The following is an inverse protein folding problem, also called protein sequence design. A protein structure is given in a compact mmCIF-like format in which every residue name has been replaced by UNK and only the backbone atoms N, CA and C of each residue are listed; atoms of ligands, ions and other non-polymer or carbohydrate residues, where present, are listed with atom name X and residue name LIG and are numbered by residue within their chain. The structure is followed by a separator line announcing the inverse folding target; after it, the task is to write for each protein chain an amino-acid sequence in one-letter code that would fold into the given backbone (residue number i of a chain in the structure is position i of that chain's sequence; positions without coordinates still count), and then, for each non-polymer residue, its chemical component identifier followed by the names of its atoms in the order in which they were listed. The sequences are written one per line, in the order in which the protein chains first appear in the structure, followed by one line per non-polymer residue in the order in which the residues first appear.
data_IF_524013225734
#
_entry.id   IF_524013225734
#
_cell.length_a   1.000
_cell.length_b   1.000
_cell.length_c   1.000
_cell.angle_alpha   90.00
_cell.angle_beta   90.00
_cell.angle_gamma   90.00
#
_symmetry.space_group_name_H-M   'P 1'
#
loop_
_entity.id
_entity.type
_entity.pdbx_description
1 polymer ?
#
# COMPACT_ATOMS: atom_id res chain seq x y z
N UNK A 1 -12.42 77.25 -1.21
CA UNK A 1 -12.14 77.34 -2.67
C UNK A 1 -11.59 76.11 -3.38
N UNK A 2 -12.33 75.55 -4.49
CA UNK A 2 -11.94 74.31 -5.00
C UNK A 2 -12.48 73.22 -4.77
N UNK A 3 -13.59 72.38 -5.21
CA UNK A 3 -13.27 71.52 -6.86
C UNK A 3 -12.18 71.22 -6.29
N UNK A 4 -11.94 69.81 -7.34
CA UNK A 4 -13.14 68.72 -7.79
C UNK A 4 -12.40 67.19 -7.23
N UNK A 5 -13.11 66.37 -8.04
CA UNK A 5 -14.00 66.22 -8.97
C UNK A 5 -14.91 64.66 -9.26
N UNK A 6 -15.77 64.33 -10.28
CA UNK A 6 -16.57 63.27 -9.90
C UNK A 6 -16.27 62.04 -10.21
N UNK A 7 -16.32 60.74 -10.81
CA UNK A 7 -17.00 59.77 -11.01
C UNK A 7 -18.07 58.85 -11.20
N UNK A 8 -18.82 59.05 -11.86
CA UNK A 8 -20.49 57.97 -11.52
C UNK A 8 -19.91 55.92 -12.15
N UNK A 9 -20.32 55.59 -11.90
CA UNK A 9 -21.04 54.53 -12.49
C UNK A 9 -22.44 53.84 -11.88
N UNK A 10 -23.38 53.36 -12.40
CA UNK A 10 -24.83 52.77 -11.99
C UNK A 10 -24.53 51.01 -12.26
N UNK A 11 -25.60 50.50 -11.64
CA UNK A 11 -26.03 49.18 -11.56
C UNK A 11 -27.26 49.43 -11.01
N UNK A 12 -28.41 48.73 -11.66
CA UNK A 12 -29.89 48.98 -11.25
C UNK A 12 -30.50 47.90 -10.68
N UNK A 13 -31.79 47.63 -10.77
CA UNK A 13 -32.35 47.11 -9.75
C UNK A 13 -32.76 45.59 -9.45
N UNK A 14 -32.66 44.86 -8.66
CA UNK A 14 -33.07 43.83 -7.66
C UNK A 14 -34.14 42.80 -9.04
N UNK A 15 -33.48 42.10 -9.20
CA UNK A 15 -34.48 41.03 -9.64
C UNK A 15 -34.62 39.91 -8.67
N UNK A 16 -36.19 39.88 -8.56
CA UNK A 16 -37.08 38.72 -7.93
C UNK A 16 -36.73 37.21 -8.82
N UNK A 17 -35.69 36.34 -8.36
CA UNK A 17 -35.94 35.25 -9.08
C UNK A 17 -36.62 35.01 -8.02
N UNK A 18 -37.52 33.85 -9.20
CA UNK A 18 -38.47 32.78 -8.95
C UNK A 18 -37.85 31.68 -8.56
N UNK A 19 -38.78 30.95 -7.50
CA UNK A 19 -38.57 29.89 -6.88
C UNK A 19 -39.28 29.26 -7.74
N UNK A 20 -39.19 28.89 -9.05
CA UNK A 20 -39.62 27.54 -9.42
C UNK A 20 -40.04 26.59 -8.25
N UNK A 21 -41.04 26.22 -7.90
CA UNK A 21 -40.66 24.76 -7.13
C UNK A 21 -40.89 23.66 -8.24
N UNK A 22 -39.61 23.03 -8.39
CA UNK A 22 -39.20 21.97 -8.76
C UNK A 22 -40.39 20.85 -7.96
N UNK A 23 -41.55 20.62 -8.72
CA UNK A 23 -42.54 19.64 -8.90
C UNK A 23 -41.44 18.37 -8.96
N UNK A 24 -41.29 17.75 -7.58
CA UNK A 24 -40.72 16.22 -8.04
C UNK A 24 -42.00 15.71 -8.50
N UNK A 25 -41.88 15.31 -9.37
CA UNK A 25 -42.72 14.08 -9.53
C UNK A 25 -43.20 12.71 -8.75
N UNK A 26 -43.87 12.88 -7.82
CA UNK A 26 -44.01 12.05 -7.06
C UNK A 26 -43.94 10.36 -7.46
N UNK A 27 -44.39 9.93 -8.63
CA UNK A 27 -44.21 9.04 -9.56
C UNK A 27 -42.94 8.59 -9.62
N UNK A 28 -41.86 9.20 -9.24
CA UNK A 28 -40.49 8.37 -8.94
C UNK A 28 -40.58 7.55 -7.07
N UNK A 29 -41.30 8.03 -6.36
CA UNK A 29 -41.89 6.60 -5.69
C UNK A 29 -42.86 5.68 -5.99
N UNK A 30 -43.02 4.96 -6.79
CA UNK A 30 -43.67 3.68 -7.04
C UNK A 30 -42.33 2.92 -5.99
N UNK A 31 -42.74 3.22 -4.85
CA UNK A 31 -42.62 2.61 -3.50
C UNK A 31 -42.54 1.25 -3.47
N UNK A 32 -42.94 0.35 -4.49
CA UNK A 32 -43.31 -1.27 -4.78
C UNK A 32 -43.18 -1.65 -3.33
N UNK A 33 -44.20 -1.98 -3.23
CA UNK A 33 -44.29 -2.20 -1.40
C UNK A 33 -43.57 -2.93 -0.86
N UNK A 34 -42.20 -2.13 -0.08
CA UNK A 34 -41.11 -2.67 0.41
C UNK A 34 -41.70 -3.18 1.42
N UNK A 35 -42.63 -3.21 2.13
CA UNK A 35 -43.73 -3.74 2.98
C UNK A 35 -44.00 -5.09 3.08
N UNK A 36 -44.85 -5.39 1.68
CA UNK A 36 -44.83 -6.34 1.23
C UNK A 36 -44.21 -7.38 0.57
N UNK A 37 -43.09 -7.19 0.10
CA UNK A 37 -41.61 -8.27 0.17
C UNK A 37 -40.94 -8.32 1.53
N UNK A 38 -41.56 -9.34 2.36
CA UNK A 38 -41.54 -9.34 3.71
C UNK A 38 -40.53 -9.45 4.27
N UNK A 39 -40.09 -9.03 5.27
CA UNK A 39 -38.68 -8.38 6.15
C UNK A 39 -37.66 -9.21 5.99
N UNK A 40 -37.75 -10.75 5.97
CA UNK A 40 -36.93 -11.87 5.82
C UNK A 40 -36.37 -11.43 4.02
N UNK A 41 -37.19 -11.82 3.10
CA UNK A 41 -36.58 -11.34 1.71
C UNK A 41 -36.00 -9.98 1.57
N UNK A 42 -36.48 -9.16 1.75
CA UNK A 42 -35.48 -7.89 1.84
C UNK A 42 -34.53 -7.85 2.63
N UNK A 43 -34.36 -8.85 4.08
CA UNK A 43 -32.76 -8.67 4.99
C UNK A 43 -32.11 -9.41 3.73
N UNK A 44 -32.73 -10.84 2.89
CA UNK A 44 -31.56 -11.45 2.43
C UNK A 44 -31.31 -10.57 1.06
N UNK A 45 -31.79 -9.83 0.53
CA UNK A 45 -31.90 -8.80 -0.76
C UNK A 45 -30.28 -7.89 -0.25
N UNK A 46 -30.82 -7.05 0.99
CA UNK A 46 -29.20 -6.37 1.48
C UNK A 46 -28.27 -7.25 1.84
N UNK A 47 -28.31 -7.84 2.41
CA UNK A 47 -27.50 -8.73 2.88
C UNK A 47 -26.58 -9.78 1.43
N UNK A 48 -27.10 -9.62 0.27
CA UNK A 48 -26.52 -10.58 -0.59
C UNK A 48 -26.02 -9.45 -1.73
N UNK A 49 -26.75 -8.03 -1.95
CA UNK A 49 -26.43 -6.97 -2.35
C UNK A 49 -25.26 -6.23 -1.16
N UNK A 50 -25.29 -6.19 -0.28
CA UNK A 50 -23.58 -5.99 0.73
C UNK A 50 -22.44 -6.56 0.02
N UNK A 51 -22.90 -7.98 0.80
CA UNK A 51 -22.44 -8.95 0.04
C UNK A 51 -21.43 -9.08 -0.97
N UNK A 52 -22.11 -8.60 -2.53
CA UNK A 52 -21.98 -8.75 -3.59
C UNK A 52 -20.95 -7.19 -3.69
N UNK A 53 -21.71 -5.88 -3.21
CA UNK A 53 -20.83 -4.89 -3.85
C UNK A 53 -19.75 -5.33 -2.54
N UNK A 54 -19.10 -5.49 -1.34
CA UNK A 54 -18.57 -5.59 0.06
C UNK A 54 -17.11 -6.75 -1.41
N UNK A 55 -17.93 -7.15 -2.02
CA UNK A 55 -17.00 -8.88 -2.48
C UNK A 55 -16.22 -8.01 -3.68
N UNK A 56 -16.89 -7.20 -4.74
CA UNK A 56 -16.57 -6.69 -5.60
C UNK A 56 -15.33 -5.32 -5.40
N UNK A 57 -16.04 -4.99 -4.58
CA UNK A 57 -14.89 -3.51 -4.88
C UNK A 57 -13.90 -3.85 -3.50
N UNK A 58 -13.79 -4.58 -3.08
CA UNK A 58 -13.21 -4.92 -1.52
C UNK A 58 -12.32 -6.28 -2.42
N UNK A 59 -12.34 -7.11 -3.03
CA UNK A 59 -11.86 -8.28 -3.80
C UNK A 59 -11.10 -7.94 -4.88
N UNK A 60 -11.49 -7.03 -5.73
CA UNK A 60 -10.90 -6.21 -6.49
C UNK A 60 -9.57 -5.65 -6.86
N UNK A 61 -10.43 -4.85 -5.96
CA UNK A 61 -8.97 -3.40 -5.61
C UNK A 61 -8.02 -4.43 -4.60
N UNK A 62 -8.53 -4.98 -3.45
CA UNK A 62 -7.49 -5.68 -2.18
C UNK A 62 -7.23 -6.72 -2.40
N UNK A 63 -8.29 -7.93 -3.10
CA UNK A 63 -7.85 -9.14 -3.07
C UNK A 63 -7.84 -10.08 -1.93
N UNK A 64 -8.12 -11.30 -1.77
CA UNK A 64 -8.65 -11.81 -0.68
C UNK A 64 -7.36 -12.41 0.35
N UNK A 65 -5.92 -12.19 -0.24
CA UNK A 65 -4.63 -12.37 0.30
C UNK A 65 -3.06 -10.83 -0.05
N UNK A 66 -4.09 -10.24 -0.31
CA UNK A 66 -3.06 -9.05 -0.10
C UNK A 66 -2.70 -8.63 1.08
N UNK A 67 -3.11 -8.54 2.49
CA UNK A 67 -1.98 -8.24 3.64
C UNK A 67 -1.35 -8.80 3.62
N UNK A 68 -1.32 -10.55 2.79
CA UNK A 68 0.10 -11.02 3.46
C UNK A 68 1.37 -11.01 2.41
N UNK A 69 1.02 -10.49 1.21
CA UNK A 69 1.62 -9.96 0.00
C UNK A 69 2.19 -8.64 0.51
N UNK A 70 1.49 -7.77 0.95
CA UNK A 70 1.89 -6.17 1.68
C UNK A 70 2.86 -6.48 2.46
N UNK A 71 2.34 -7.44 3.75
CA UNK A 71 3.10 -7.68 4.32
C UNK A 71 4.35 -7.99 4.11
N UNK A 72 4.72 -9.10 3.14
CA UNK A 72 6.02 -9.85 2.71
C UNK A 72 7.14 -8.39 1.32
N UNK A 73 6.20 -7.54 1.11
CA UNK A 73 6.55 -6.66 0.24
C UNK A 73 7.07 -5.52 1.07
N UNK A 74 6.30 -5.60 2.40
CA UNK A 74 6.91 -4.18 3.46
C UNK A 74 8.25 -4.57 4.28
N UNK A 75 8.33 -5.91 4.40
CA UNK A 75 9.41 -6.73 4.92
C UNK A 75 10.64 -6.69 4.17
N UNK A 76 10.53 -7.31 2.72
CA UNK A 76 11.65 -7.14 1.91
C UNK A 76 12.41 -6.50 1.93
N UNK A 77 10.87 -5.14 1.35
CA UNK A 77 11.43 -3.59 0.76
C UNK A 77 12.12 -2.46 2.33
N UNK A 78 11.55 -2.57 3.25
CA UNK A 78 11.94 -2.09 4.71
C UNK A 78 12.34 -2.80 5.62
N UNK A 79 11.87 -4.28 6.12
CA UNK A 79 12.31 -4.85 7.69
C UNK A 79 13.88 -5.33 7.47
N UNK A 80 13.98 -5.96 5.84
CA UNK A 80 15.29 -6.57 5.76
C UNK A 80 16.53 -5.57 6.11
N UNK A 81 16.38 -4.20 5.38
CA UNK A 81 17.45 -3.88 5.77
C UNK A 81 17.52 -3.18 6.94
N UNK A 82 16.73 -3.08 7.93
CA UNK A 82 16.46 -2.47 9.53
C UNK A 82 16.97 -3.82 10.09
N UNK A 83 16.35 -4.91 9.75
CA UNK A 83 17.41 -5.92 10.46
C UNK A 83 18.79 -6.07 10.47
N UNK A 84 19.11 -5.76 9.22
CA UNK A 84 20.78 -5.64 8.90
C UNK A 84 21.44 -4.60 9.44
N UNK A 85 20.94 -3.48 9.10
CA UNK A 85 21.19 -2.33 9.87
C UNK A 85 21.55 -2.32 11.23
N UNK A 86 20.56 -2.98 12.34
CA UNK A 86 20.54 -3.30 13.55
C UNK A 86 21.88 -3.98 14.04
N UNK A 87 22.24 -5.50 13.77
CA UNK A 87 23.59 -5.43 14.10
C UNK A 87 24.64 -4.81 14.34
N UNK A 88 25.08 -3.63 13.47
CA UNK A 88 25.72 -2.43 13.57
C UNK A 88 26.92 -2.56 13.04
N UNK A 89 28.26 -2.74 13.87
CA UNK A 89 29.72 -2.42 13.84
C UNK A 89 30.02 -3.66 14.22
N UNK A 90 30.77 -5.27 13.89
CA UNK A 90 31.17 -6.01 14.46
C UNK A 90 32.85 -5.64 14.64
N UNK A 91 33.25 -5.64 15.38
CA UNK A 91 34.69 -5.76 15.94
C UNK A 91 35.14 -6.45 15.94
N UNK A 92 36.12 -6.93 15.32
CA UNK A 92 36.66 -8.53 15.94
C UNK A 92 38.67 -8.06 16.45
N UNK A 93 38.17 -8.36 17.82
CA UNK A 93 39.64 -7.99 18.54
C UNK A 93 40.39 -9.08 18.14
N UNK A 94 41.70 -8.98 18.21
CA UNK A 94 42.83 -10.48 18.04
C UNK A 94 42.96 -10.87 19.37
N UNK A 95 42.53 -12.07 19.37
CA UNK A 95 43.21 -13.33 20.76
C UNK A 95 44.57 -12.41 20.96
N UNK A 96 44.60 -12.70 22.64
CA UNK A 96 46.43 -11.98 22.81
C UNK A 96 46.97 -13.06 23.36
N UNK A 97 47.28 -14.00 21.98
CA UNK A 97 48.34 -15.17 21.57
C UNK A 97 49.67 -14.29 21.79
N UNK A 98 50.78 -14.19 22.37
CA UNK A 98 51.52 -13.87 23.01
C UNK A 98 52.62 -14.77 21.85
N UNK A 99 52.45 -15.67 21.16
CA UNK A 99 53.11 -16.39 20.52
C UNK A 99 53.27 -16.05 19.19
N UNK A 100 52.32 -15.20 18.63
CA UNK A 100 52.40 -14.53 17.11
C UNK A 100 52.47 -13.40 17.50
N UNK A 101 53.38 -12.73 18.25
CA UNK A 101 54.11 -11.40 18.34
C UNK A 101 54.85 -11.05 17.78
N UNK A 102 55.02 -11.44 15.99
CA UNK A 102 56.25 -10.73 15.37
C UNK A 102 56.05 -9.65 14.96
N UNK A 103 56.76 -8.50 15.42
CA UNK A 103 57.11 -6.98 14.61
C UNK A 103 55.76 -5.95 14.23
N UNK A 104 55.00 -6.41 14.40
CA UNK A 104 53.76 -5.26 14.43
C UNK A 104 52.37 -4.80 15.19
N UNK A 105 51.78 -3.98 15.08
CA UNK A 105 50.70 -3.62 15.58
C UNK A 105 49.51 -4.86 15.44
N UNK A 106 48.61 -4.75 16.97
CA UNK A 106 47.63 -5.58 16.77
C UNK A 106 46.69 -5.26 15.66
N UNK A 107 46.32 -5.95 14.84
CA UNK A 107 45.30 -5.59 13.35
C UNK A 107 44.15 -5.96 14.53
N UNK A 108 43.26 -5.22 14.69
CA UNK A 108 42.17 -4.89 14.92
C UNK A 108 41.27 -5.11 13.19
N UNK A 109 40.44 -5.71 13.13
CA UNK A 109 39.33 -5.87 11.87
C UNK A 109 38.06 -5.00 12.21
N UNK A 110 37.32 -4.58 11.57
CA UNK A 110 35.64 -4.14 11.77
C UNK A 110 34.96 -4.48 10.76
N UNK A 111 33.61 -5.18 10.62
CA UNK A 111 32.91 -5.68 9.47
C UNK A 111 31.52 -4.80 9.88
N UNK A 112 31.34 -4.21 8.84
CA UNK A 112 29.88 -3.78 8.49
C UNK A 112 29.20 -3.79 7.78
N UNK A 113 28.11 -4.69 7.83
CA UNK A 113 26.80 -4.95 6.42
C UNK A 113 26.34 -3.21 6.32
N UNK A 114 26.34 -3.65 4.62
CA UNK A 114 25.03 -2.24 4.13
C UNK A 114 24.07 -2.70 3.18
N UNK A 115 23.97 -2.09 2.42
CA UNK A 115 22.87 -1.96 1.78
C UNK A 115 22.95 -3.97 1.00
N UNK A 116 21.43 -3.79 1.22
CA UNK A 116 20.83 -5.35 1.05
C UNK A 116 20.72 -5.41 -0.62
N UNK A 117 20.92 -6.24 -1.51
CA UNK A 117 19.71 -6.31 -2.46
C UNK A 117 19.51 -8.25 -2.39
N UNK A 118 18.41 -8.08 -3.37
CA UNK A 118 17.70 -9.24 -3.32
C UNK A 118 17.27 -9.56 -5.00
N UNK A 119 17.80 -10.92 -5.63
CA UNK A 119 17.93 -11.23 -6.85
C UNK A 119 16.54 -12.31 -6.91
N UNK A 120 16.23 -12.65 -8.19
CA UNK A 120 14.73 -13.48 -8.31
C UNK A 120 15.03 -14.41 -8.22
N UNK A 121 13.81 -15.47 -7.78
CA UNK A 121 14.35 -17.12 -7.23
C UNK A 121 14.74 -17.98 -7.95
N UNK A 122 15.96 -18.66 -7.72
CA UNK A 122 16.79 -19.40 -8.62
C UNK A 122 17.81 -21.14 -7.47
N UNK A 123 18.07 -21.30 -8.80
CA UNK A 123 17.91 -23.16 -7.87
C UNK A 123 19.93 -23.52 -9.00
N UNK A 124 20.10 -23.92 -8.16
CA UNK A 124 21.79 -24.82 -8.69
C UNK A 124 21.35 -26.24 -8.92
N UNK A 125 21.93 -26.81 -10.01
CA UNK A 125 20.99 -27.51 -10.45
C UNK A 125 21.95 -28.77 -10.41
N UNK A 126 23.42 -28.54 -9.78
CA UNK A 126 24.75 -29.82 -9.89
C UNK A 126 25.29 -30.58 -10.92
N UNK A 127 26.19 -30.37 -10.63
CA UNK A 127 26.96 -31.53 -11.28
C UNK A 127 27.30 -31.57 -13.09
N UNK A 128 26.70 -30.01 -13.95
CA UNK A 128 27.18 -30.35 -15.16
C UNK A 128 27.42 -28.97 -15.84
N UNK A 129 26.55 -28.21 -14.81
CA UNK A 129 26.25 -26.17 -15.32
C UNK A 129 26.10 -25.63 -14.03
N UNK A 130 27.53 -24.87 -14.32
CA UNK A 130 28.08 -23.91 -13.23
C UNK A 130 26.37 -22.40 -13.75
N UNK A 131 25.65 -22.73 -14.69
CA UNK A 131 24.87 -21.33 -15.07
C UNK A 131 23.53 -22.11 -13.53
N UNK A 132 23.44 -20.36 -13.48
CA UNK A 132 22.55 -20.28 -12.18
C UNK A 132 21.06 -20.46 -12.82
N UNK A 133 19.82 -21.00 -12.58
CA UNK A 133 19.01 -21.50 -13.10
C UNK A 133 17.67 -20.74 -12.36
N UNK A 134 17.08 -20.30 -13.25
CA UNK A 134 15.57 -19.29 -12.42
C UNK A 134 14.61 -20.75 -12.38
N UNK A 135 14.12 -20.37 -11.06
CA UNK A 135 13.25 -21.24 -9.88
C UNK A 135 11.60 -20.90 -10.48
N UNK A 136 10.88 -21.45 -11.05
CA UNK A 136 9.64 -21.06 -10.88
C UNK A 136 8.73 -22.12 -10.05
N UNK A 137 7.71 -21.68 -9.29
CA UNK A 137 7.36 -22.17 -7.98
C UNK A 137 6.61 -23.77 -8.15
N UNK A 138 6.78 -24.47 -9.57
CA UNK A 138 6.26 -25.51 -9.69
C UNK A 138 7.73 -26.89 -9.61
N UNK A 139 8.78 -25.88 -9.61
CA UNK A 139 10.28 -26.54 -9.70
C UNK A 139 10.30 -26.81 -7.93
N UNK A 140 10.25 -26.06 -7.54
CA UNK A 140 10.73 -25.69 -6.07
C UNK A 140 9.36 -26.85 -5.02
N UNK A 141 8.39 -27.58 -5.65
CA UNK A 141 6.98 -28.29 -5.13
C UNK A 141 7.14 -29.75 -5.22
N UNK A 142 8.06 -30.10 -6.73
CA UNK A 142 7.67 -31.43 -7.10
C UNK A 142 9.60 -31.85 -6.73
#
# INVERSE_FOLDING_TARGET
MGASSDFMEKVGPSSKGEVDDMDMDEDLMDTTNLNELGNETLQSFCKKAASLFFFLLFFDEYGLISHQINSYNTFINRGLQRVLDSFGEVALEPGNDTSKQKDGEWRRVSVRLRKVTLDRPSFWGGTSSDAEQNMFPRHARL
#
